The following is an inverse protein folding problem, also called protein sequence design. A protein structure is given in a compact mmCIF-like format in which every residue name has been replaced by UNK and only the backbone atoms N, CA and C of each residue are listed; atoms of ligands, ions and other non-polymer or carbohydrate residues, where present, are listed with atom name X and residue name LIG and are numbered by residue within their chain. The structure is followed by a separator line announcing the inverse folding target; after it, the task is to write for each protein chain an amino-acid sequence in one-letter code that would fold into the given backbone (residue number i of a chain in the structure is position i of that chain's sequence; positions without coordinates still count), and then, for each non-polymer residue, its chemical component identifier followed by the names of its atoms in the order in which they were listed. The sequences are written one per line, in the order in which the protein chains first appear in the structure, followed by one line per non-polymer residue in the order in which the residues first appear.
data_IF_213728769653
#
_entry.id   IF_213728769653
#
_cell.length_a   1.000
_cell.length_b   1.000
_cell.length_c   1.000
_cell.angle_alpha   90.00
_cell.angle_beta   90.00
_cell.angle_gamma   90.00
#
_symmetry.space_group_name_H-M   'P 1'
#
loop_
_entity.id
_entity.type
_entity.pdbx_description
1 polymer ?
#
# COMPACT_ATOMS: atom_id res chain seq x y z
N UNK A 1 6.17 2.95 -0.95
CA UNK A 1 5.39 2.17 -0.02
C UNK A 1 6.79 1.77 0.74
N UNK A 2 7.19 0.37 0.49
CA UNK A 2 8.13 -0.43 1.05
C UNK A 2 9.51 0.83 1.36
N UNK A 3 9.69 0.99 0.20
CA UNK A 3 10.60 2.02 0.48
C UNK A 3 10.64 2.83 2.21
N UNK A 4 9.32 3.20 2.68
CA UNK A 4 9.40 4.09 3.67
C UNK A 4 9.46 3.21 5.11
N UNK A 5 9.01 1.99 4.94
CA UNK A 5 9.17 0.86 5.98
C UNK A 5 10.75 0.29 5.89
N UNK A 6 11.70 0.00 5.25
CA UNK A 6 12.74 -0.06 5.26
C UNK A 6 13.62 1.27 5.77
N UNK A 7 13.67 2.41 5.55
CA UNK A 7 13.85 3.87 5.99
C UNK A 7 13.68 4.17 7.47
N UNK A 8 12.18 3.24 8.21
CA UNK A 8 12.43 3.40 9.20
C UNK A 8 12.24 1.84 10.41
N UNK A 9 13.30 0.75 9.46
CA UNK A 9 13.44 -0.27 9.83
C UNK A 9 12.19 -1.22 10.26
N UNK A 10 10.79 -0.91 9.80
CA UNK A 10 10.04 -1.54 10.04
C UNK A 10 9.45 -2.40 9.01
N UNK A 11 9.42 -4.08 9.74
CA UNK A 11 9.86 -5.58 8.74
C UNK A 11 8.22 -5.91 8.78
N UNK A 12 7.39 -5.70 9.96
CA UNK A 12 6.16 -6.36 9.60
C UNK A 12 4.96 -5.41 9.19
N UNK A 13 4.04 -5.38 8.42
CA UNK A 13 2.55 -4.56 8.04
C UNK A 13 1.73 -5.68 7.60
N UNK A 14 0.62 -4.77 8.04
CA UNK A 14 -0.47 -5.16 7.55
C UNK A 14 -1.02 -4.47 6.19
N UNK A 15 -2.16 -4.98 4.78
CA UNK A 15 -2.10 -4.41 3.76
C UNK A 15 -3.72 -4.71 3.96
N UNK A 16 -4.34 -3.55 3.48
CA UNK A 16 -5.86 -3.66 3.41
C UNK A 16 -5.83 -2.54 2.15
N UNK A 17 -7.57 -3.64 1.21
CA UNK A 17 -7.57 -3.40 0.30
C UNK A 17 -9.27 -3.41 -0.04
N UNK A 18 -9.53 -2.46 -0.91
CA UNK A 18 -11.24 -2.71 -1.07
C UNK A 18 -11.65 -2.98 -2.67
N UNK A 19 -12.13 -3.62 -3.08
CA UNK A 19 -12.81 -4.35 -4.45
C UNK A 19 -12.34 -3.04 -5.52
N UNK A 20 -11.80 -1.74 -5.42
CA UNK A 20 -11.66 -1.06 -6.44
C UNK A 20 -10.31 -1.88 -7.65
N UNK A 21 -10.08 -1.25 -8.95
CA UNK A 21 -9.92 -1.89 -9.99
C UNK A 21 -7.95 -1.82 -9.87
N UNK A 22 -7.80 -2.49 -9.87
CA UNK A 22 -5.81 -2.46 -9.72
C UNK A 22 -6.03 -3.59 -8.23
N UNK A 23 -6.95 -3.76 -7.06
CA UNK A 23 -6.69 -4.20 -5.82
C UNK A 23 -5.82 -5.30 -5.71
N UNK A 24 -5.69 -6.74 -6.37
CA UNK A 24 -4.91 -7.72 -6.92
C UNK A 24 -3.71 -7.24 -7.34
N UNK A 25 -3.69 -6.49 -8.46
CA UNK A 25 -2.34 -6.02 -8.49
C UNK A 25 -1.37 -5.12 -7.76
N UNK A 26 -1.89 -4.39 -7.00
CA UNK A 26 -1.54 -3.98 -5.73
C UNK A 26 -1.12 -4.85 -4.92
N UNK A 27 -1.50 -6.13 -4.52
CA UNK A 27 -0.97 -6.95 -3.23
C UNK A 27 0.20 -8.25 -4.18
N UNK A 28 -0.28 -8.40 -5.35
CA UNK A 28 0.86 -8.96 -5.96
C UNK A 28 2.11 -8.13 -6.08
N UNK A 29 2.18 -6.94 -6.76
CA UNK A 29 3.10 -5.63 -6.85
C UNK A 29 4.02 -6.02 -5.44
N UNK A 30 3.40 -5.97 -4.22
CA UNK A 30 3.83 -6.15 -3.10
C UNK A 30 4.52 -7.44 -2.88
N UNK A 31 3.86 -8.55 -3.03
CA UNK A 31 4.51 -9.80 -2.86
C UNK A 31 6.07 -10.21 -3.90
N UNK A 32 5.90 -9.28 -5.30
CA UNK A 32 7.04 -9.48 -5.97
C UNK A 32 7.98 -9.09 -5.56
N UNK A 33 7.91 -7.55 -5.36
CA UNK A 33 8.82 -6.58 -5.14
C UNK A 33 9.61 -7.15 -3.76
N UNK A 34 8.75 -7.73 -2.54
CA UNK A 34 9.53 -8.49 -1.21
C UNK A 34 10.39 -9.34 -1.55
N UNK A 35 9.68 -10.18 -2.57
CA UNK A 35 10.77 -11.13 -3.08
C UNK A 35 12.00 -10.78 -3.64
N UNK A 36 12.09 -9.30 -4.14
CA UNK A 36 13.23 -9.08 -5.49
C UNK A 36 14.06 -8.13 -4.03
N UNK A 37 13.46 -7.48 -2.79
CA UNK A 37 14.39 -7.46 -1.53
C UNK A 37 14.71 -8.32 -0.64
N UNK A 38 14.57 -9.70 -0.78
CA UNK A 38 15.12 -10.76 0.12
C UNK A 38 16.33 -10.53 -0.27
N UNK A 39 17.53 -10.50 -1.55
CA UNK A 39 18.37 -10.55 -1.81
C UNK A 39 19.34 -9.37 -1.24
N UNK A 40 18.27 -8.52 -0.31
CA UNK A 40 19.20 -6.80 0.10
C UNK A 40 19.39 -6.87 1.46
N UNK A 41 19.25 -8.05 2.52
CA UNK A 41 19.37 -7.79 3.81
C UNK A 41 18.20 -7.18 4.24
N UNK A 42 17.06 -7.02 3.84
CA UNK A 42 16.24 -6.38 4.10
C UNK A 42 14.61 -7.12 4.28
N UNK A 43 14.43 -7.89 4.71
CA UNK A 43 13.15 -9.06 5.38
C UNK A 43 12.33 -8.13 5.38
N UNK A 44 11.14 -8.49 4.77
CA UNK A 44 9.87 -8.21 5.07
C UNK A 44 8.22 -9.11 5.66
N UNK A 45 7.65 -8.98 6.31
CA UNK A 45 7.04 -10.03 6.58
C UNK A 45 5.34 -8.88 6.65
N UNK A 46 4.31 -10.02 5.61
CA UNK A 46 2.96 -9.55 5.77
C UNK A 46 2.27 -10.06 7.17
N UNK A 47 1.82 -9.69 8.19
CA UNK A 47 1.20 -9.62 9.35
C UNK A 47 -0.25 -10.57 8.70
N UNK A 48 -1.28 -9.49 7.53
CA UNK A 48 -2.26 -10.02 7.58
C UNK A 48 -2.82 -9.03 6.07
N UNK A 49 -2.93 -9.86 5.16
CA UNK A 49 -4.21 -8.68 4.01
C UNK A 49 -5.88 -9.05 4.34
N UNK A 50 -6.32 -8.23 4.11
CA UNK A 50 -7.80 -7.79 4.38
C UNK A 50 -7.94 -7.28 2.99
N UNK A 51 -8.97 -7.92 2.56
CA UNK A 51 -9.59 -7.85 1.26
C UNK A 51 -11.15 -6.85 1.89
N UNK A 52 -11.28 -5.91 2.05
CA UNK A 52 -12.93 -5.00 2.43
C UNK A 52 -13.53 -5.28 1.10
N UNK A 53 -15.14 -5.95 1.39
CA UNK A 53 -16.00 -6.08 0.27
C UNK A 53 -17.26 -5.28 0.54
N UNK A 54 -17.01 -4.49 2.04
CA UNK A 54 -18.56 -3.88 2.35
C UNK A 54 -18.26 -2.81 2.72
N UNK A 55 -19.04 -1.80 2.41
CA UNK A 55 -19.13 -0.37 2.62
C UNK A 55 -19.97 0.37 3.83
N UNK A 56 -20.21 -0.30 4.44
CA UNK A 56 -20.75 0.13 5.37
C UNK A 56 -20.14 -0.03 6.81
N UNK A 57 -19.75 0.97 7.51
CA UNK A 57 -18.94 1.33 8.84
C UNK A 57 -18.63 -0.26 10.14
N UNK A 58 -20.21 -0.65 9.78
CA UNK A 58 -20.78 -1.56 11.02
C UNK A 58 -19.73 -2.80 10.69
N UNK A 59 -20.63 -3.54 9.37
CA UNK A 59 -19.68 -4.66 8.54
C UNK A 59 -18.28 -4.23 8.20
N UNK A 60 -17.34 -3.17 7.95
CA UNK A 60 -16.07 -3.07 7.98
C UNK A 60 -15.12 -3.14 8.94
N UNK A 61 -15.54 -2.57 10.42
CA UNK A 61 -15.52 -2.95 11.33
C UNK A 61 -15.61 -4.28 11.69
N UNK A 62 -16.47 -5.47 11.19
CA UNK A 62 -16.81 -6.91 11.65
C UNK A 62 -15.40 -7.58 10.81
N UNK A 63 -15.27 -6.88 9.78
CA UNK A 63 -14.17 -7.27 8.86
C UNK A 63 -12.80 -7.48 9.48
N UNK A 64 -12.56 -5.89 9.88
CA UNK A 64 -11.41 -5.84 10.78
C UNK A 64 -10.73 -6.29 12.03
N UNK A 65 -11.93 -6.85 12.12
CA UNK A 65 -11.67 -6.88 14.08
C UNK A 65 -10.22 -8.03 14.34
N UNK A 66 -10.20 -8.64 13.07
CA UNK A 66 -9.55 -9.96 12.82
C UNK A 66 -7.85 -9.56 12.74
N UNK A 67 -8.05 -8.01 12.17
CA UNK A 67 -6.66 -7.43 11.90
C UNK A 67 -6.57 -6.89 13.36
N UNK A 68 -7.25 -5.86 14.16
CA UNK A 68 -7.17 -5.13 15.32
C UNK A 68 -6.04 -6.41 16.45
N UNK A 69 -6.93 -7.21 16.83
CA UNK A 69 -6.53 -8.30 17.33
C UNK A 69 -5.12 -8.71 16.84
N UNK A 70 -4.30 -8.20 15.94
CA UNK A 70 -2.75 -8.76 15.11
C UNK A 70 -1.71 -7.89 16.00
N UNK A 71 -1.02 -8.65 15.58
CA UNK A 71 0.65 -7.65 15.86
C UNK A 71 1.02 -6.69 14.90
N UNK A 72 0.03 -6.29 13.68
CA UNK A 72 0.08 -5.26 12.75
C UNK A 72 0.33 -4.00 13.41
N UNK A 73 1.14 -3.25 13.28
CA UNK A 73 1.12 -1.47 13.18
C UNK A 73 0.98 -0.64 12.87
N UNK A 74 2.03 -1.36 11.13
CA UNK A 74 2.06 -0.81 10.27
C UNK A 74 1.06 -1.07 9.12
N UNK A 75 0.05 -0.42 8.41
CA UNK A 75 -0.99 -0.43 7.68
C UNK A 75 -0.91 -0.13 5.92
N UNK A 76 -0.71 -0.68 5.03
CA UNK A 76 -0.78 0.08 3.84
C UNK A 76 -2.24 0.00 3.20
N UNK A 77 -2.65 1.09 3.11
CA UNK A 77 -4.24 1.13 2.39
C UNK A 77 -4.25 1.62 0.63
N UNK A 78 -5.42 0.52 0.13
CA UNK A 78 -5.41 0.81 -1.32
C UNK A 78 -7.10 0.29 -1.17
N UNK A 79 -7.46 1.87 -1.10
CA UNK A 79 -8.88 2.50 -1.90
C UNK A 79 -9.19 3.29 -1.80
N UNK A 80 -10.68 3.62 -2.38
CA UNK A 80 -10.70 4.73 -3.00
C UNK A 80 -10.99 5.74 -2.21
N UNK A 81 -11.04 6.69 -2.13
CA UNK A 81 -10.83 8.43 -0.77
C UNK A 81 -12.57 8.22 -0.32
N UNK A 82 -13.33 7.61 -0.86
CA UNK A 82 -15.02 7.11 -0.44
C UNK A 82 -14.71 6.26 0.80
N UNK A 83 -14.53 5.22 0.13
CA UNK A 83 -14.53 4.36 0.58
C UNK A 83 -13.43 4.48 1.97
N UNK A 84 -12.11 4.94 2.26
CA UNK A 84 -11.25 5.19 3.02
C UNK A 84 -11.95 5.94 4.14
N UNK A 85 -12.59 6.57 3.79
CA UNK A 85 -13.40 7.58 5.05
C UNK A 85 -14.20 6.57 5.76
N UNK A 86 -14.88 6.04 5.11
CA UNK A 86 -15.74 4.98 6.11
C UNK A 86 -15.17 4.07 7.24
N UNK A 87 -13.80 2.96 6.50
CA UNK A 87 -12.52 2.48 6.61
C UNK A 87 -12.04 2.63 7.81
N UNK A 88 -11.29 4.21 7.94
CA UNK A 88 -10.37 5.01 8.77
C UNK A 88 -12.02 5.55 10.21
N UNK A 89 -12.82 5.56 9.90
CA UNK A 89 -13.90 5.61 10.57
C UNK A 89 -14.52 4.48 11.55
N UNK A 90 -14.08 3.14 11.10
CA UNK A 90 -14.23 1.69 11.63
C UNK A 90 -12.82 1.94 12.21
N UNK A 91 -11.74 2.07 11.55
CA UNK A 91 -10.85 1.42 12.05
C UNK A 91 -10.36 2.90 13.83
N UNK A 92 -10.96 3.73 13.73
CA UNK A 92 -11.13 4.52 14.82
C UNK A 92 -11.90 3.98 15.93
N UNK A 93 -13.22 3.20 15.44
CA UNK A 93 -13.73 2.37 16.77
C UNK A 93 -12.65 1.26 17.18
N UNK A 94 -12.08 0.68 16.50
CA UNK A 94 -11.13 -0.72 16.69
C UNK A 94 -9.84 0.02 17.58
N UNK A 95 -10.06 1.04 17.51
CA UNK A 95 -8.54 1.67 18.24
C UNK A 95 -7.21 1.37 17.03
N UNK A 96 -7.49 1.16 15.88
CA UNK A 96 -6.67 1.39 14.77
C UNK A 96 -5.87 2.35 14.56
N UNK A 97 -6.25 3.30 14.87
CA UNK A 97 -5.58 4.87 14.80
C UNK A 97 -5.20 5.36 15.89
N UNK A 98 -4.95 4.87 17.01
CA UNK A 98 -4.36 5.56 17.95
C UNK A 98 -2.47 5.19 17.64
N UNK A 99 -1.82 5.94 18.40
CA UNK A 99 -0.40 6.59 18.56
C UNK A 99 0.52 5.70 18.25
N UNK A 100 0.15 4.26 18.05
CA UNK A 100 0.89 3.13 18.28
C UNK A 100 0.88 2.96 16.82
N UNK A 101 -0.39 3.03 15.89
CA UNK A 101 -0.60 2.44 14.23
C UNK A 101 -0.29 4.11 13.40
N UNK A 102 0.46 3.48 12.13
CA UNK A 102 0.72 4.25 10.99
C UNK A 102 0.01 3.65 10.05
N UNK A 103 -0.69 4.61 9.10
CA UNK A 103 -1.41 4.06 8.01
C UNK A 103 -0.29 4.83 6.98
N UNK A 104 -0.49 3.80 5.96
CA UNK A 104 0.50 4.52 4.62
C UNK A 104 -0.42 4.66 3.25
N UNK A 105 -1.18 5.66 2.86
CA UNK A 105 -2.11 5.50 2.30
C UNK A 105 -1.60 5.60 0.34
N UNK A 106 -1.93 4.91 -0.49
CA UNK A 106 -1.99 4.97 -1.92
C UNK A 106 -2.78 6.37 -2.53
N UNK A 107 -2.19 6.76 -3.34
CA UNK A 107 -2.83 8.01 -3.97
C UNK A 107 -4.05 7.83 -4.63
N UNK A 108 -4.71 6.87 -4.38
CA UNK A 108 -6.61 6.86 -4.72
C UNK A 108 -7.08 7.12 -3.54
N UNK A 109 -6.35 7.02 -2.39
CA UNK A 109 -7.11 7.46 -1.08
C UNK A 109 -6.81 8.67 -0.43
N UNK A 110 -5.50 9.80 -1.30
CA UNK A 110 -4.80 10.79 -0.68
C UNK A 110 -5.96 11.20 -1.67
N UNK A 111 -6.45 11.27 -2.75
CA UNK A 111 -7.50 11.82 -3.70
C UNK A 111 -6.49 13.01 -4.47
N UNK A 112 -7.02 13.63 -5.08
CA UNK A 112 -6.32 15.34 -5.74
C UNK A 112 -6.63 16.39 -4.89
N UNK A 113 -8.17 16.26 -4.28
CA UNK A 113 -8.12 17.84 -3.35
C UNK A 113 -7.10 17.84 -2.00
N UNK A 114 -6.38 18.04 -2.02
CA UNK A 114 -5.03 18.23 -0.96
C UNK A 114 -5.73 19.28 0.26
N UNK A 115 -6.23 20.17 -0.24
CA UNK A 115 -7.09 21.42 0.75
C UNK A 115 -7.96 20.66 1.66
N UNK A 116 -8.87 19.54 1.39
CA UNK A 116 -10.11 19.32 1.81
C UNK A 116 -9.89 18.16 3.09
N UNK A 117 -9.95 18.72 4.49
CA UNK A 117 -9.34 17.99 5.57
C UNK A 117 -10.14 16.32 5.35
N UNK A 118 -9.43 14.88 5.39
CA UNK A 118 -10.11 14.05 4.70
C UNK A 118 -11.37 13.40 6.34
N UNK A 119 -11.41 14.36 7.08
CA UNK A 119 -11.81 14.13 8.25
C UNK A 119 -11.84 13.00 9.69
N UNK A 120 -11.79 11.66 8.87
CA UNK A 120 -11.70 10.56 10.04
C UNK A 120 -10.32 9.79 10.10
N UNK A 121 -9.34 10.70 8.95
CA UNK A 121 -8.20 10.01 8.80
C UNK A 121 -6.82 10.44 10.37
N UNK A 122 -6.21 9.76 10.74
CA UNK A 122 -5.41 10.08 11.97
C UNK A 122 -3.97 11.17 11.70
N UNK A 123 -4.19 11.86 12.07
CA UNK A 123 -2.30 12.21 12.21
C UNK A 123 -1.60 12.08 12.15
N UNK A 124 -0.59 11.80 11.37
CA UNK A 124 0.73 10.82 11.05
C UNK A 124 0.43 10.45 10.29
N UNK A 125 -0.75 10.45 9.30
CA UNK A 125 -0.79 9.13 8.12
C UNK A 125 0.01 9.56 6.99
N UNK A 126 0.62 8.67 6.55
CA UNK A 126 1.34 8.89 5.39
C UNK A 126 0.69 9.14 3.79
N UNK A 127 0.89 9.50 3.00
CA UNK A 127 0.28 9.28 1.24
C UNK A 127 1.72 9.09 0.48
N UNK A 128 1.02 8.34 -0.67
CA UNK A 128 2.04 8.62 -1.42
C UNK A 128 1.08 9.39 -2.71
N UNK A 129 1.54 10.26 -3.12
CA UNK A 129 0.97 11.38 -3.86
C UNK A 129 2.03 11.02 -5.32
N UNK A 130 1.35 11.45 -6.35
CA UNK A 130 1.86 12.08 -7.81
C UNK A 130 1.36 13.72 -7.67
N UNK A 131 2.36 14.35 -8.48
CA UNK A 131 1.61 15.88 -8.36
C UNK A 131 0.46 15.73 -9.50
N UNK A 132 -0.70 15.77 -9.25
CA UNK A 132 -1.88 16.46 -9.89
C UNK A 132 -2.33 17.82 -10.19
N UNK A 133 -1.14 18.69 -10.24
CA UNK A 133 -0.97 20.11 -10.65
C UNK A 133 -1.34 20.31 -11.86
N UNK A 134 -2.28 21.50 -12.32
CA UNK A 134 -2.28 21.61 -13.62
C UNK A 134 -0.83 21.71 -14.30
N UNK A 135 0.13 22.76 -13.87
CA UNK A 135 1.36 22.87 -13.97
C UNK A 135 1.97 21.81 -14.36
N UNK A 136 2.03 20.67 -13.81
CA UNK A 136 2.33 19.49 -13.95
C UNK A 136 1.81 18.82 -15.02
N UNK A 137 0.15 18.53 -15.31
CA UNK A 137 -0.40 18.43 -16.71
C UNK A 137 0.67 18.52 -17.69
N UNK A 138 0.85 19.87 -17.58
CA UNK A 138 1.40 20.53 -19.17
C UNK A 138 2.56 19.95 -19.05
N UNK A 139 3.54 19.82 -18.23
CA UNK A 139 4.77 19.10 -18.16
C UNK A 139 4.86 17.27 -19.42
N UNK A 140 3.67 17.00 -18.40
CA UNK A 140 3.33 15.37 -19.17
C UNK A 140 2.92 15.88 -20.67
N UNK A 141 2.61 16.77 -20.67
CA UNK A 141 1.56 16.87 -22.67
C UNK A 141 2.95 17.23 -22.80
N UNK A 142 4.08 18.08 -22.99
CA UNK A 142 5.57 18.18 -23.56
C UNK A 142 6.18 16.68 -23.74
N UNK A 143 6.00 16.43 -22.56
CA UNK A 143 6.81 14.66 -22.35
C UNK A 143 5.99 13.51 -23.60
N UNK A 144 4.62 13.27 -23.30
CA UNK A 144 3.97 12.53 -24.43
C UNK A 144 4.23 13.07 -25.81
N UNK A 145 4.42 14.20 -26.06
CA UNK A 145 4.29 14.88 -27.53
C UNK A 145 6.07 14.39 -27.91
N UNK A 146 7.01 14.84 -27.07
CA UNK A 146 7.91 14.14 -27.31
C UNK A 146 8.32 12.74 -27.58
N UNK A 147 7.55 11.65 -26.76
CA UNK A 147 7.89 9.91 -26.69
C UNK A 147 7.07 10.35 -28.11
N UNK A 148 5.76 10.47 -28.59
CA UNK A 148 5.36 10.17 -29.79
C UNK A 148 6.14 10.71 -30.57
N UNK A 149 6.70 12.25 -31.19
CA UNK A 149 7.23 12.67 -32.26
C UNK A 149 8.49 11.33 -32.35
N UNK A 150 9.71 11.38 -31.04
CA UNK A 150 10.88 10.65 -31.02
C UNK A 150 10.78 9.34 -31.79
N UNK A 151 9.58 8.37 -31.25
CA UNK A 151 9.17 7.02 -31.76
C UNK A 151 8.91 7.23 -33.05
N UNK A 152 8.16 7.87 -33.78
CA UNK A 152 7.80 7.76 -35.13
C UNK A 152 9.14 8.26 -35.75
N UNK A 153 9.79 9.35 -35.42
CA UNK A 153 11.52 9.76 -35.80
C UNK A 153 11.90 7.79 -36.30
N UNK A 154 12.44 7.53 -34.47
CA UNK A 154 13.00 6.14 -34.75
C UNK A 154 12.34 5.00 -36.04
N UNK A 155 10.67 5.06 -36.01
CA UNK A 155 9.94 4.09 -37.09
C UNK A 155 10.41 4.56 -38.45
N UNK A 156 10.75 5.99 -38.79
CA UNK A 156 10.79 6.12 -40.79
C UNK A 156 12.26 6.20 -40.52
N UNK A 157 12.94 6.49 -39.65
CA UNK A 157 14.88 5.93 -39.76
C UNK A 157 15.12 5.10 -40.15
N UNK A 158 14.19 3.90 -39.70
CA UNK A 158 14.41 1.94 -40.00
C UNK A 158 13.96 2.08 -41.80
N UNK A 159 14.99 1.62 -42.02
CA UNK A 159 14.45 1.27 -43.16
C UNK A 159 14.01 0.22 -43.80
N UNK A 160 13.87 -0.69 -42.62
CA UNK A 160 12.74 -1.95 -42.67
C UNK A 160 11.95 -1.59 -43.25
N UNK A 161 11.36 -0.47 -42.48
CA UNK A 161 9.78 0.10 -42.27
C UNK A 161 8.84 1.04 -44.05
N UNK A 162 10.32 1.16 -44.65
CA UNK A 162 9.95 2.31 -46.00
C UNK A 162 8.59 2.08 -46.01
N UNK A 163 8.03 0.96 -46.32
CA UNK A 163 7.08 0.83 -47.36
C UNK A 163 5.33 -0.17 -45.99
N UNK A 164 5.69 0.59 -45.00
CA UNK A 164 4.80 0.33 -43.89
C UNK A 164 4.41 1.31 -43.32
N UNK A 165 2.30 1.52 -43.61
CA UNK A 165 1.44 2.79 -42.96
C UNK A 165 1.17 2.42 -41.91
N UNK A 166 1.36 3.16 -41.16
CA UNK A 166 0.82 3.26 -40.08
C UNK A 166 -0.73 3.33 -39.54
N UNK A 167 -1.43 3.90 -40.61
CA UNK A 167 -2.71 3.97 -40.72
C UNK A 167 -3.75 3.58 -40.02
N UNK A 168 -4.34 3.78 -38.86
CA UNK A 168 -4.78 1.92 -38.29
C UNK A 168 -6.03 1.93 -38.73
N UNK A 169 -7.02 2.83 -39.81
CA UNK A 169 -7.90 2.10 -40.65
C UNK A 169 -9.18 1.50 -39.65
N UNK A 170 -8.79 2.23 -38.42
CA UNK A 170 -10.18 1.37 -36.98
C UNK A 170 -11.47 2.15 -37.16
N UNK A 171 -12.48 1.32 -37.26
CA UNK A 171 -13.74 2.53 -37.09
C UNK A 171 -14.34 1.86 -35.54
N UNK A 172 -15.15 2.68 -35.28
CA UNK A 172 -15.80 2.60 -33.80
C UNK A 172 -17.28 1.57 -34.27
N UNK A 173 -17.83 1.57 -35.55
CA UNK A 173 -18.64 0.73 -35.90
C UNK A 173 -19.13 -0.59 -36.02
N UNK A 174 -18.61 -0.70 -35.74
CA UNK A 174 -18.07 -2.84 -35.94
C UNK A 174 -17.80 -3.29 -37.31
N UNK A 175 -17.50 -2.13 -38.24
CA UNK A 175 -16.87 -2.74 -39.37
C UNK A 175 -15.86 -2.61 -39.74
N UNK A 176 -14.82 -3.60 -40.24
CA UNK A 176 -13.08 -3.43 -40.15
C UNK A 176 -12.67 -4.20 -39.66
N UNK A 177 -11.47 -4.04 -39.65
CA UNK A 177 -10.35 -4.79 -38.07
C UNK A 177 -10.95 -4.11 -37.29
N UNK A 178 -11.31 -5.19 -35.83
CA UNK A 178 -11.41 -5.21 -34.41
C UNK A 178 -9.61 -5.15 -34.00
N UNK A 179 -8.51 -5.00 -34.61
CA UNK A 179 -7.33 -4.78 -33.68
C UNK A 179 -6.47 -3.60 -34.73
N UNK A 180 -5.52 -2.73 -34.67
CA UNK A 180 -4.63 -2.36 -35.33
C UNK A 180 -3.61 -3.24 -35.46
N UNK A 181 -3.26 -3.81 -36.54
CA UNK A 181 -2.48 -4.89 -36.81
C UNK A 181 -0.75 -4.55 -36.65
N UNK A 182 -0.44 -2.71 -37.11
CA UNK A 182 1.01 -2.29 -37.05
C UNK A 182 1.01 -1.91 -35.70
N UNK A 183 -0.12 -1.74 -34.72
CA UNK A 183 -0.38 -1.43 -33.66
C UNK A 183 1.38 -1.60 -32.62
N UNK A 184 1.56 -2.79 -32.73
CA UNK A 184 2.60 -3.80 -31.37
C UNK A 184 3.91 -3.10 -32.30
N UNK A 185 3.92 -2.93 -33.53
CA UNK A 185 5.47 -2.01 -34.24
C UNK A 185 5.49 -0.93 -33.61
N UNK A 186 4.41 0.01 -33.82
CA UNK A 186 4.52 1.61 -33.76
C UNK A 186 5.04 1.59 -31.58
N UNK A 187 4.10 0.75 -31.06
CA UNK A 187 4.41 0.54 -29.16
C UNK A 187 5.68 0.28 -29.40
N UNK A 188 6.47 -0.69 -30.08
CA UNK A 188 8.33 -1.23 -29.80
C UNK A 188 8.51 0.24 -30.12
N UNK A 189 8.36 0.63 -30.98
CA UNK A 189 9.67 2.39 -31.58
C UNK A 189 9.09 3.05 -30.06
N UNK A 190 7.91 3.55 -29.46
CA UNK A 190 7.51 4.13 -28.52
C UNK A 190 8.31 3.82 -27.71
N UNK A 191 8.24 2.73 -27.07
CA UNK A 191 9.02 2.24 -25.84
C UNK A 191 10.22 2.13 -26.02
N UNK A 192 11.03 2.14 -27.14
CA UNK A 192 12.54 2.33 -27.07
C UNK A 192 12.63 3.66 -26.93
N UNK A 193 11.99 4.57 -26.92
CA UNK A 193 12.47 6.63 -27.20
C UNK A 193 13.22 6.40 -25.36
N UNK A 194 14.29 7.06 -25.52
CA UNK A 194 14.74 7.49 -24.59
C UNK A 194 15.54 9.34 -24.79
N UNK A 195 14.70 10.21 -23.42
CA UNK A 195 14.96 11.43 -23.80
C UNK A 195 15.29 12.29 -22.69
N UNK A 196 16.03 13.08 -22.64
CA UNK A 196 16.35 13.75 -21.48
C UNK A 196 15.39 15.16 -21.83
N UNK A 197 14.80 15.39 -20.66
CA UNK A 197 13.73 16.29 -20.30
C UNK A 197 13.74 17.25 -19.04
N UNK A 198 13.56 18.69 -19.25
CA UNK A 198 14.04 19.64 -18.65
C UNK A 198 14.41 19.82 -17.55
N UNK A 199 12.85 19.20 -16.88
CA UNK A 199 12.39 19.26 -15.66
C UNK A 199 12.01 17.43 -15.30
N UNK A 200 12.18 17.40 -14.10
CA UNK A 200 12.20 15.89 -13.51
C UNK A 200 12.97 14.49 -14.54
N UNK A 201 12.76 12.94 -14.39
CA UNK A 201 13.41 12.26 -14.76
C UNK A 201 13.42 12.34 -16.20
N UNK A 202 14.50 11.46 -16.55
CA UNK A 202 14.70 11.36 -18.10
C UNK A 202 13.65 10.20 -18.45
N UNK A 203 13.21 10.42 -19.56
CA UNK A 203 12.04 8.88 -20.21
C UNK A 203 12.62 8.49 -20.68
N UNK A 204 12.63 7.22 -20.12
CA UNK A 204 12.59 5.56 -20.72
C UNK A 204 11.63 4.61 -19.77
N UNK A 205 11.74 3.42 -21.67
CA UNK A 205 10.34 2.73 -20.50
C UNK A 205 10.91 1.21 -20.24
N UNK A 206 10.02 0.30 -19.23
CA UNK A 206 10.08 -1.27 -19.14
C UNK A 206 9.62 -1.52 -20.08
N UNK A 207 9.85 -3.05 -19.84
CA UNK A 207 9.33 -3.95 -21.07
C UNK A 207 7.97 -3.89 -21.24
N UNK A 208 6.94 -3.85 -20.28
CA UNK A 208 5.22 -3.39 -20.11
C UNK A 208 5.14 -1.95 -20.77
N UNK A 209 5.87 -1.12 -20.97
CA UNK A 209 5.78 0.25 -21.52
C UNK A 209 5.47 1.34 -20.43
N UNK A 210 5.64 0.56 -18.87
CA UNK A 210 5.86 1.86 -18.19
C UNK A 210 6.64 2.35 -17.53
N UNK A 211 6.57 3.81 -17.73
CA UNK A 211 8.10 4.99 -17.28
C UNK A 211 9.08 3.70 -15.97
N UNK A 212 10.00 3.74 -16.48
CA UNK A 212 11.28 3.06 -16.01
C UNK A 212 11.74 3.92 -14.47
N UNK A 213 11.71 5.29 -14.61
CA UNK A 213 11.68 6.35 -13.77
C UNK A 213 10.87 7.06 -13.54
N UNK A 214 10.27 7.46 -12.05
CA UNK A 214 9.28 7.86 -12.24
C UNK A 214 9.69 8.60 -10.46
N UNK A 215 9.25 10.08 -10.52
CA UNK A 215 9.03 10.90 -9.01
C UNK A 215 8.03 10.79 -8.41
N UNK A 216 7.62 10.24 -7.34
CA UNK A 216 6.76 10.46 -6.55
C UNK A 216 6.87 11.59 -5.10
N UNK A 217 5.77 12.00 -4.94
CA UNK A 217 5.90 12.52 -3.44
C UNK A 217 5.25 11.79 -1.89
N UNK A 218 5.82 12.24 -1.09
CA UNK A 218 5.55 11.33 -0.57
C UNK A 218 4.79 12.87 0.82
N UNK A 219 3.51 12.65 1.31
CA UNK A 219 2.97 13.52 2.13
C UNK A 219 2.51 12.98 3.24
N UNK A 220 2.46 13.83 4.36
CA UNK A 220 1.76 13.74 5.99
C UNK A 220 0.65 14.15 6.18
N UNK A 221 0.18 14.02 6.71
CA UNK A 221 -1.46 14.39 7.80
C UNK A 221 -0.84 15.28 8.42
N UNK A 222 -1.26 16.55 8.61
CA UNK A 222 -0.75 17.17 9.80
C UNK A 222 -1.72 17.02 11.14
N UNK A 223 -1.63 17.71 12.31
CA UNK A 223 -2.47 17.98 13.37
C UNK A 223 -3.95 18.68 13.01
N UNK A 224 -3.88 19.39 11.55
CA UNK A 224 -4.81 20.25 11.50
C UNK A 224 -5.53 19.47 10.15
N UNK A 225 -5.22 18.07 9.77
CA UNK A 225 -6.07 17.72 8.83
C UNK A 225 -5.21 18.11 7.43
N UNK A 226 -4.60 18.37 7.28
CA UNK A 226 -4.44 19.52 6.06
C UNK A 226 -2.48 18.69 5.96
N UNK A 227 -2.90 17.78 4.25
CA UNK A 227 -1.61 16.96 3.50
C UNK A 227 -0.53 18.03 3.36
N UNK A 228 0.26 17.47 3.99
CA UNK A 228 1.65 18.22 3.88
C UNK A 228 2.80 17.71 3.02
N UNK A 229 3.56 18.42 1.54
CA UNK A 229 4.82 17.65 1.33
C UNK A 229 5.87 17.68 1.96
N UNK A 230 6.22 16.56 2.53
CA UNK A 230 7.29 15.89 3.19
C UNK A 230 8.53 15.51 2.50
N UNK A 231 8.26 14.37 1.61
CA UNK A 231 9.34 13.74 1.04
C UNK A 231 9.56 14.00 -0.57
N UNK A 232 10.36 13.12 -1.14
CA UNK A 232 10.39 13.04 -2.36
C UNK A 232 11.28 11.31 -2.51
N UNK A 233 10.32 10.20 -3.30
CA UNK A 233 10.75 8.95 -3.97
C UNK A 233 11.17 9.27 -4.98
N UNK A 234 12.32 8.84 -6.02
CA UNK A 234 12.93 8.68 -6.85
C UNK A 234 13.75 7.50 -7.05
N UNK A 235 14.52 7.36 -8.60
CA UNK A 235 15.13 6.08 -8.75
C UNK A 235 16.31 5.94 -7.81
N UNK A 236 17.15 6.87 -7.03
CA UNK A 236 18.36 7.27 -6.32
C UNK A 236 17.40 6.77 -4.99
N UNK A 237 16.21 6.92 -4.72
CA UNK A 237 16.10 6.12 -3.33
C UNK A 237 14.74 6.96 -2.59
N UNK A 238 14.53 7.44 -1.16
CA UNK A 238 13.95 7.68 -0.95
C UNK A 238 14.71 8.80 0.24
N UNK A 239 13.97 10.50 -0.07
CA UNK A 239 14.11 11.60 0.67
C UNK A 239 13.01 12.19 1.61
N UNK A 240 12.99 12.24 2.81
CA UNK A 240 12.11 12.70 3.45
C UNK A 240 12.53 13.17 4.97
N UNK A 241 12.16 14.60 4.97
CA UNK A 241 12.02 15.48 5.89
C UNK A 241 11.06 14.87 7.41
N UNK A 242 10.95 16.30 8.15
CA UNK A 242 10.41 15.94 9.61
C UNK A 242 8.60 15.50 9.27
N UNK A 243 8.75 14.41 10.18
CA UNK A 243 6.99 13.73 9.77
C UNK A 243 6.80 14.04 11.08
N UNK A 244 5.34 14.03 11.34
CA UNK A 244 4.76 14.63 12.73
C UNK A 244 3.99 12.78 12.51
N UNK A 245 4.63 12.37 13.55
CA UNK A 245 3.60 10.55 13.66
C UNK A 245 2.58 11.01 14.60
N UNK A 246 1.40 9.84 14.91
CA UNK A 246 0.46 9.53 15.44
C UNK A 246 0.59 9.25 16.47
N UNK A 247 -0.20 10.67 17.44
CA UNK A 247 -0.40 11.00 18.56
C UNK A 247 0.93 12.33 18.60
N UNK A 248 0.91 13.31 17.57
CA UNK A 248 1.89 14.42 17.34
C UNK A 248 3.48 14.52 17.75
N UNK A 249 3.81 13.03 17.58
CA UNK A 249 5.51 13.07 17.83
C UNK A 249 6.34 13.14 17.15
N UNK A 250 7.29 13.40 17.72
CA UNK A 250 8.47 13.49 16.34
C UNK A 250 9.60 12.32 15.95
N UNK A 251 8.99 11.31 17.23
CA UNK A 251 9.82 10.17 16.71
C UNK A 251 8.75 9.14 15.98
N UNK A 252 9.39 8.23 15.10
CA UNK A 252 8.63 7.25 15.11
C UNK A 252 8.25 5.95 15.63
N UNK A 253 6.99 5.84 15.35
CA UNK A 253 6.66 4.32 16.52
C UNK A 253 7.11 3.17 16.30
N UNK A 254 7.62 2.27 17.13
CA UNK A 254 9.01 0.96 16.80
C UNK A 254 8.10 0.26 15.64
N UNK A 255 6.63 0.31 15.30
CA UNK A 255 6.42 -0.79 14.32
C UNK A 255 5.61 -1.92 14.82
N UNK A 256 6.47 -2.27 16.01
CA UNK A 256 5.86 -3.60 17.19
C UNK A 256 5.08 -3.06 17.95
N UNK A 257 4.30 -4.11 18.48
CA UNK A 257 3.49 -4.10 19.36
C UNK A 257 4.52 -3.98 20.82
N UNK A 258 3.99 -2.93 21.88
CA UNK A 258 4.62 -3.52 23.06
C UNK A 258 4.47 -5.07 23.55
N UNK A 259 5.12 -5.75 23.46
CA UNK A 259 4.65 -7.23 24.09
C UNK A 259 4.94 -7.19 25.54
N UNK A 260 3.35 -6.92 26.38
CA UNK A 260 3.39 -7.50 27.40
C UNK A 260 3.03 -8.55 27.86
N UNK A 261 2.29 -9.24 27.03
CA UNK A 261 1.05 -10.73 27.56
C UNK A 261 1.85 -11.27 26.50
N UNK A 262 1.48 -12.53 26.78
CA UNK A 262 2.34 -13.81 25.94
C UNK A 262 0.51 -14.78 25.71
N UNK A 263 -0.14 -15.60 25.00
CA UNK A 263 -1.00 -16.08 25.01
C UNK A 263 -0.30 -17.64 24.70
N UNK A 264 -0.14 -18.60 26.69
CA UNK A 264 0.42 -19.93 26.13
C UNK A 264 -0.79 -20.77 26.49
N UNK A 265 -0.56 -21.88 25.57
CA UNK A 265 -1.80 -22.94 24.73
C UNK A 265 -1.14 -24.45 25.44
N UNK A 266 -1.83 -24.92 26.24
CA UNK A 266 -1.44 -26.18 26.43
C UNK A 266 -2.06 -27.66 26.87
N UNK A 267 -1.89 -28.82 26.40
CA UNK A 267 -3.03 -30.06 27.11
C UNK A 267 -2.79 -30.51 28.52
N UNK A 268 -3.50 -30.95 28.99
CA UNK A 268 -3.32 -31.65 30.32
C UNK A 268 -2.68 -32.59 29.78
N UNK A 269 -1.94 -33.06 30.85
CA UNK A 269 -0.43 -34.01 30.14
C UNK A 269 0.15 -34.35 31.85
N UNK A 270 -0.26 -34.99 32.32
CA UNK A 270 0.52 -35.36 33.98
C UNK A 270 2.03 -36.38 33.66
N UNK A 271 2.90 -35.97 33.82
CA UNK A 271 3.07 -35.36 35.08
C UNK A 271 3.54 -34.02 34.98
N UNK A 272 3.26 -33.68 33.51
CA UNK A 272 4.35 -32.58 33.00
C UNK A 272 3.13 -31.16 33.72
N UNK A 273 1.43 -30.96 32.63
CA UNK A 273 0.45 -30.23 33.17
C UNK A 273 -0.53 -30.55 33.81
N UNK A 274 -0.63 -30.93 34.84
CA UNK A 274 -1.89 -30.82 35.36
C UNK A 274 -3.05 -29.80 35.89
N UNK A 275 -4.09 -30.12 35.17
CA UNK A 275 -4.91 -29.39 34.89
C UNK A 275 -6.27 -29.70 36.75
N UNK A 276 -6.44 -28.60 37.61
CA UNK A 276 -7.30 -28.78 38.38
C UNK A 276 -8.35 -27.89 38.70
N UNK A 277 -9.98 -28.11 39.10
CA UNK A 277 -10.55 -27.14 39.67
C UNK A 277 -10.25 -26.57 40.82
N UNK A 278 -10.44 -25.21 40.66
CA UNK A 278 -10.14 -23.97 41.84
C UNK A 278 -11.56 -24.50 42.78
N UNK A 279 -10.72 -23.90 43.96
CA UNK A 279 -11.36 -24.41 45.30
C UNK A 279 -13.04 -23.56 44.91
N UNK A 280 -13.87 -23.99 45.27
CA UNK A 280 -15.36 -23.99 45.24
C UNK A 280 -15.63 -22.89 46.36
N UNK A 281 -15.12 -22.62 47.03
CA UNK A 281 -15.53 -21.25 48.38
C UNK A 281 -14.81 -20.02 47.68
N UNK A 282 -13.34 -20.22 47.25
CA UNK A 282 -12.48 -18.48 47.20
C UNK A 282 -12.52 -18.45 45.62
N UNK A 283 -12.47 -19.59 44.96
CA UNK A 283 -12.84 -19.78 43.10
C UNK A 283 -10.95 -19.61 43.14
N UNK A 284 -10.10 -19.97 43.82
CA UNK A 284 -8.59 -18.90 43.98
C UNK A 284 -7.90 -21.22 43.57
N UNK A 285 -7.19 -20.91 42.85
CA UNK A 285 -6.25 -22.15 42.75
C UNK A 285 -5.16 -22.26 44.03
N UNK A 286 -5.94 -24.26 44.54
CA UNK A 286 -4.80 -24.47 46.24
C UNK A 286 -3.71 -23.98 46.15
N UNK A 287 -2.86 -24.37 45.32
CA UNK A 287 -1.43 -24.04 45.35
C UNK A 287 -1.09 -22.82 44.57
N UNK A 288 0.10 -22.20 45.60
CA UNK A 288 0.57 -21.18 45.46
C UNK A 288 1.45 -20.93 43.48
N UNK A 289 2.11 -22.10 43.48
CA UNK A 289 2.17 -22.47 41.61
C UNK A 289 1.77 -22.54 40.91
N UNK A 290 0.06 -22.70 41.32
CA UNK A 290 -1.02 -22.92 40.21
C UNK A 290 -1.29 -21.39 39.18
N UNK A 291 -1.52 -21.54 38.47
CA UNK A 291 -1.88 -19.90 37.26
C UNK A 291 -3.29 -20.40 36.94
N UNK A 292 -4.06 -19.34 36.92
CA UNK A 292 -5.34 -19.63 36.32
C UNK A 292 -5.61 -19.58 34.74
N UNK A 293 -5.70 -20.77 34.50
CA UNK A 293 -6.12 -20.85 32.95
C UNK A 293 -7.51 -21.19 32.71
N UNK A 294 -7.67 -20.88 31.39
CA UNK A 294 -9.06 -20.87 30.52
C UNK A 294 -9.15 -22.28 29.62
N UNK A 295 -10.38 -22.87 29.53
CA UNK A 295 -10.43 -24.37 28.57
C UNK A 295 -10.99 -23.55 27.39
N UNK A 296 -10.27 -23.79 26.33
CA UNK A 296 -10.70 -23.20 25.15
C UNK A 296 -11.76 -23.74 24.97
N UNK A 297 -13.15 -23.74 24.15
CA UNK A 297 -14.22 -24.55 23.88
C UNK A 297 -13.93 -25.05 22.65
N UNK A 298 -14.53 -26.38 22.15
CA UNK A 298 -14.43 -27.02 21.15
C UNK A 298 -14.56 -26.50 20.00
N UNK A 299 -15.26 -25.82 19.46
CA UNK A 299 -15.04 -24.61 18.40
C UNK A 299 -14.12 -23.87 17.59
N UNK A 300 -13.24 -23.49 19.18
CA UNK A 300 -11.88 -23.04 19.09
C UNK A 300 -10.99 -23.56 18.79
N UNK A 301 -11.26 -25.26 19.17
CA UNK A 301 -9.44 -26.26 18.72
C UNK A 301 -10.16 -26.93 17.70
N UNK A 302 -10.35 -26.93 16.81
CA UNK A 302 -10.91 -27.17 15.34
C UNK A 302 -10.31 -25.95 14.63
N UNK A 303 -9.06 -26.31 14.05
CA UNK A 303 -8.18 -25.42 13.19
C UNK A 303 -8.80 -25.85 11.76
#
# INVERSE_FOLDING_TARGET
MLSILRRYSWHSFAVITTQIGGHEDFVRAIRDLMQKTLYHEFKFTIVKIVTLKETERILIRSEMEDLADSEARIILLFASRQEAFEIMAAARDLGLTGKHYVWIAAQSVVGTQLDTPPGHFPPGMLGVYFNTTINRLYDELERAVTVFAHGLELFVNDHRNSNINLLPNLTCNGTGQTRWNKGDLLFKYLRNVSASVKQGPNISFNMDGSLKYVELQVLNLNNKGVWEKIGVWTDTGLDIKDIVWPGGSPVPPPGVPEKFNLKVTFLDEPPFVNVVPPDNETGECETSRSVRCRIAPEHKLVG
#
